data_IF_801656201744
#
_entry.id   IF_801656201744
#
_cell.length_a   1.000
_cell.length_b   1.000
_cell.length_c   1.000
_cell.angle_alpha   90.00
_cell.angle_beta   90.00
_cell.angle_gamma   90.00
#
_symmetry.space_group_name_H-M   'P 1'
#
loop_
_entity.id
_entity.type
_entity.pdbx_description
1 polymer ?
#
# COMPACT_ATOMS: atom_id res chain seq x y z
N UNK A 1 -32.49 14.53 14.63
CA UNK A 1 -31.79 13.50 13.39
C UNK A 1 -30.90 12.96 14.77
N UNK A 2 -30.81 11.79 15.20
CA UNK A 2 -29.90 11.22 15.72
C UNK A 2 -28.60 10.31 14.90
N UNK A 3 -27.54 11.80 15.10
CA UNK A 3 -26.38 11.46 14.63
C UNK A 3 -25.88 10.13 14.89
N UNK A 4 -26.01 9.05 14.21
CA UNK A 4 -25.18 7.80 14.72
C UNK A 4 -23.56 7.55 14.53
N UNK A 5 -23.15 7.27 15.69
CA UNK A 5 -21.60 7.44 15.56
C UNK A 5 -21.20 6.21 14.68
N UNK A 6 -19.68 6.37 13.99
CA UNK A 6 -19.39 5.21 13.04
C UNK A 6 -18.92 4.08 14.13
N UNK A 7 -18.89 3.22 13.71
CA UNK A 7 -18.38 1.63 14.72
C UNK A 7 -16.99 1.57 14.67
N UNK A 8 -16.33 2.60 13.82
CA UNK A 8 -14.76 1.99 13.31
C UNK A 8 -14.03 3.14 14.68
N UNK A 9 -14.35 4.31 14.73
CA UNK A 9 -14.20 4.77 15.96
C UNK A 9 -14.64 4.37 17.42
N UNK A 10 -16.25 4.03 17.44
CA UNK A 10 -16.54 3.70 18.62
C UNK A 10 -15.44 2.18 18.94
N UNK A 11 -14.93 1.17 18.47
CA UNK A 11 -14.08 -0.24 18.76
C UNK A 11 -12.86 0.57 19.08
N UNK A 12 -12.25 1.47 18.34
CA UNK A 12 -10.92 2.24 18.63
C UNK A 12 -11.26 3.09 20.25
N UNK A 13 -12.28 3.82 20.31
CA UNK A 13 -12.41 4.59 21.27
C UNK A 13 -12.67 3.82 22.67
N UNK A 14 -12.74 2.79 22.51
CA UNK A 14 -13.39 1.37 23.56
C UNK A 14 -12.28 0.60 24.21
N UNK A 15 -11.30 1.07 23.46
CA UNK A 15 -9.86 0.03 23.85
C UNK A 15 -8.94 1.92 25.03
N UNK A 16 -9.60 2.78 23.99
CA UNK A 16 -9.20 4.17 24.65
C UNK A 16 -8.77 3.80 26.81
N UNK A 17 -9.43 2.69 27.28
CA UNK A 17 -9.07 2.92 28.83
C UNK A 17 -7.48 2.20 29.03
N UNK A 18 -7.48 1.26 27.95
CA UNK A 18 -5.82 0.87 27.86
C UNK A 18 -4.74 1.84 27.21
N UNK A 19 -5.35 2.90 26.52
CA UNK A 19 -4.40 3.53 25.50
C UNK A 19 -2.45 3.37 26.06
N UNK A 20 -2.77 4.13 27.44
CA UNK A 20 -1.16 4.07 27.87
C UNK A 20 -0.26 3.02 27.87
N UNK A 21 -1.25 1.96 28.31
CA UNK A 21 -0.29 0.37 28.29
C UNK A 21 -0.06 0.15 27.10
N UNK A 22 -1.19 0.18 26.18
CA UNK A 22 -0.59 -0.19 24.60
C UNK A 22 0.62 0.40 24.27
N UNK A 23 0.75 2.11 24.30
CA UNK A 23 1.43 2.84 23.90
C UNK A 23 2.87 2.18 24.86
N UNK A 24 3.16 2.18 26.29
CA UNK A 24 4.40 1.42 26.85
C UNK A 24 4.86 0.37 26.14
N UNK A 25 3.90 -0.84 25.66
CA UNK A 25 4.31 -1.61 25.10
C UNK A 25 4.56 -1.70 24.23
N UNK A 26 3.98 -0.91 23.58
CA UNK A 26 4.62 -0.75 22.26
C UNK A 26 5.87 0.01 21.89
N UNK A 27 6.52 0.90 22.89
CA UNK A 27 7.65 1.86 23.33
C UNK A 27 8.68 0.68 23.78
N UNK A 28 8.01 -0.15 24.62
CA UNK A 28 9.50 -1.42 24.97
C UNK A 28 9.63 -2.37 23.94
N UNK A 29 8.51 -2.82 22.93
CA UNK A 29 8.97 -3.44 21.65
C UNK A 29 9.61 -3.02 20.89
N UNK A 30 9.22 -1.40 20.65
CA UNK A 30 9.97 -0.66 19.63
C UNK A 30 11.18 -0.67 19.65
N UNK A 31 12.21 -0.29 21.15
CA UNK A 31 13.65 -0.47 21.65
C UNK A 31 14.09 -1.63 21.32
N UNK A 32 13.36 -2.94 21.36
CA UNK A 32 13.79 -3.82 21.48
C UNK A 32 13.83 -4.21 20.18
N UNK A 33 13.06 -3.86 19.28
CA UNK A 33 12.82 -4.34 18.20
C UNK A 33 11.43 -3.69 17.35
N UNK A 34 12.40 -3.00 16.56
CA UNK A 34 11.62 -1.51 16.16
C UNK A 34 10.67 -2.37 14.79
N UNK A 35 11.09 -3.06 14.25
CA UNK A 35 9.38 -3.56 13.31
C UNK A 35 8.75 -3.94 13.69
N UNK A 36 8.58 -4.74 14.82
CA UNK A 36 7.37 -4.84 15.69
C UNK A 36 6.93 -4.06 16.56
N UNK A 37 7.49 -3.47 17.28
CA UNK A 37 6.84 -1.92 17.65
C UNK A 37 5.85 -1.01 16.53
N UNK A 38 5.82 -1.52 15.64
CA UNK A 38 5.12 -0.62 14.67
C UNK A 38 3.87 -0.22 14.63
N UNK A 39 3.53 -1.80 14.90
CA UNK A 39 1.79 -1.86 15.15
C UNK A 39 1.34 -1.28 16.33
N UNK A 40 1.65 -1.89 17.74
CA UNK A 40 1.04 -0.86 18.46
C UNK A 40 1.39 0.46 18.80
N UNK A 41 2.33 1.34 18.39
CA UNK A 41 2.46 2.59 18.12
C UNK A 41 1.88 3.01 17.39
N UNK A 42 1.05 2.29 16.16
CA UNK A 42 0.17 3.05 15.79
C UNK A 42 -1.63 2.52 15.92
N UNK A 43 -1.71 1.49 16.29
CA UNK A 43 -2.94 1.36 17.10
C UNK A 43 -3.02 2.24 18.31
N UNK A 44 -2.01 2.77 19.50
CA UNK A 44 -1.83 3.87 19.84
C UNK A 44 -2.68 5.05 19.27
N UNK A 45 -1.91 5.38 18.06
CA UNK A 45 -2.09 6.76 17.69
C UNK A 45 -3.74 6.85 17.07
N UNK A 46 -3.90 5.56 16.46
CA UNK A 46 -5.67 5.28 16.25
C UNK A 46 -6.68 5.64 16.91
N UNK A 47 -6.13 4.76 17.91
CA UNK A 47 -7.31 5.25 19.65
C UNK A 47 -7.43 6.33 19.85
N UNK A 48 -6.15 7.41 20.10
CA UNK A 48 -6.63 8.56 20.64
C UNK A 48 -7.47 9.32 19.19
N UNK A 49 -7.05 9.47 17.77
CA UNK A 49 -7.99 9.85 16.94
C UNK A 49 -9.06 9.21 17.20
N UNK A 50 -9.26 8.04 17.32
CA UNK A 50 -11.20 7.70 17.61
C UNK A 50 -11.70 8.12 18.75
N UNK A 51 -10.87 8.94 19.90
CA UNK A 51 -11.46 9.05 20.61
C UNK A 51 -11.92 11.26 20.74
N UNK A 52 -11.07 11.42 19.85
CA UNK A 52 -10.89 12.39 19.12
C UNK A 52 -11.94 13.01 18.41
N UNK A 53 -12.52 12.03 17.34
CA UNK A 53 -13.36 11.89 16.42
C UNK A 53 -14.88 11.63 17.41
N UNK A 54 -15.11 10.93 18.58
CA UNK A 54 -16.43 10.51 18.96
C UNK A 54 -16.89 11.86 19.86
N UNK A 55 -15.56 12.49 20.65
CA UNK A 55 -15.96 13.20 21.84
C UNK A 55 -16.14 14.65 21.06
N UNK A 56 -15.54 14.70 19.40
CA UNK A 56 -15.99 16.06 18.63
C UNK A 56 -14.77 17.21 19.34
N UNK A 57 -13.78 16.31 20.05
CA UNK A 57 -12.76 17.74 20.77
C UNK A 57 -11.70 17.54 19.78
N UNK A 58 -10.98 18.59 19.57
CA UNK A 58 -9.99 18.90 18.81
C UNK A 58 -8.41 18.69 19.74
N UNK A 59 -8.56 18.44 21.32
CA UNK A 59 -7.68 18.00 22.01
C UNK A 59 -7.17 16.83 21.73
N UNK A 60 -6.33 16.36 20.90
CA UNK A 60 -5.33 15.37 20.68
C UNK A 60 -4.14 15.44 21.77
N UNK A 61 -3.35 14.05 21.51
CA UNK A 61 -2.00 14.18 22.56
C UNK A 61 -1.10 14.63 21.58
N UNK A 62 -1.64 15.65 20.86
CA UNK A 62 -0.54 15.95 19.60
C UNK A 62 0.78 15.31 19.78
N UNK A 63 1.62 15.99 20.95
CA UNK A 63 2.76 15.24 21.22
C UNK A 63 3.30 14.05 21.33
N UNK A 64 2.47 13.22 21.96
CA UNK A 64 2.71 11.68 21.91
C UNK A 64 2.56 11.34 20.30
N UNK A 65 1.38 11.56 20.20
CA UNK A 65 0.70 11.12 18.52
C UNK A 65 2.13 11.55 17.65
N UNK A 66 2.48 12.58 17.24
CA UNK A 66 3.72 13.26 16.36
C UNK A 66 4.93 12.42 16.57
N UNK A 67 5.43 11.82 17.99
CA UNK A 67 6.17 11.07 18.41
C UNK A 67 6.25 9.41 18.17
N UNK A 68 4.90 9.02 18.11
CA UNK A 68 4.43 7.66 17.39
C UNK A 68 4.84 7.62 16.29
N UNK A 69 4.56 8.51 15.78
CA UNK A 69 4.15 8.58 14.23
C UNK A 69 5.83 8.87 13.33
N UNK A 70 6.51 9.90 13.96
CA UNK A 70 8.03 10.09 13.47
C UNK A 70 8.69 9.00 13.90
N UNK A 71 8.43 7.99 15.05
CA UNK A 71 9.10 6.74 15.39
C UNK A 71 8.99 5.61 14.41
N UNK A 72 7.59 5.74 13.61
CA UNK A 72 7.06 4.36 12.69
C UNK A 72 7.47 5.13 11.35
N UNK A 73 7.61 6.45 11.15
CA UNK A 73 8.59 7.11 10.08
C UNK A 73 9.79 6.63 9.93
N UNK A 74 10.84 7.06 11.02
CA UNK A 74 12.19 6.43 11.13
C UNK A 74 12.06 4.98 11.39
N UNK A 75 12.06 3.62 11.66
CA UNK A 75 11.98 2.82 11.57
C UNK A 75 11.83 2.12 10.08
N UNK A 76 10.40 2.58 9.10
CA UNK A 76 10.62 2.23 7.92
C UNK A 76 11.03 3.01 6.96
N UNK A 77 11.67 3.99 7.55
CA UNK A 77 12.82 4.65 6.35
C UNK A 77 14.24 4.35 6.12
N UNK A 78 14.74 3.64 7.66
CA UNK A 78 16.21 2.80 8.31
C UNK A 78 15.72 1.31 6.92
N UNK A 79 14.87 0.75 7.45
CA UNK A 79 14.38 -0.62 6.65
C UNK A 79 14.21 -0.34 5.68
N UNK A 80 13.76 0.48 4.83
CA UNK A 80 13.84 0.59 3.32
C UNK A 80 14.85 0.73 2.78
N UNK A 81 16.22 1.92 3.38
CA UNK A 81 17.19 2.56 3.12
C UNK A 81 17.83 1.23 2.62
N UNK A 82 17.55 -0.25 3.66
CA UNK A 82 18.25 -1.21 3.85
C UNK A 82 18.34 -2.06 3.01
N UNK A 83 17.36 -2.04 1.38
CA UNK A 83 17.39 -2.74 0.43
C UNK A 83 18.24 -3.00 -0.40
N UNK A 84 18.96 -3.81 -0.81
CA UNK A 84 20.46 -4.35 -1.42
C UNK A 84 19.88 -3.28 -2.88
N UNK A 85 21.26 -2.93 -3.09
CA UNK A 85 21.20 -2.60 -4.78
C UNK A 85 21.29 -2.74 -5.80
N UNK A 86 20.79 -3.48 -6.00
CA UNK A 86 20.57 -4.58 -7.18
C UNK A 86 19.38 -4.35 -8.29
N UNK A 87 19.24 -4.54 -9.77
CA UNK A 87 17.97 -5.04 -10.72
C UNK A 87 17.92 -3.12 -10.92
N UNK A 88 16.91 -2.43 -10.57
CA UNK A 88 16.61 -1.25 -11.19
C UNK A 88 17.15 -0.46 -10.16
N UNK A 89 17.50 -0.02 -8.65
CA UNK A 89 18.25 0.27 -7.56
C UNK A 89 19.23 0.33 -8.11
N UNK A 90 20.02 -0.39 -8.28
CA UNK A 90 21.62 -0.45 -9.01
C UNK A 90 21.86 0.65 -10.23
N UNK A 91 20.92 0.53 -10.97
CA UNK A 91 20.63 1.56 -12.24
C UNK A 91 20.52 2.97 -11.97
N UNK A 92 19.43 3.46 -11.01
CA UNK A 92 18.84 4.60 -10.74
C UNK A 92 20.34 5.29 -9.56
N UNK A 93 21.37 4.07 -8.94
CA UNK A 93 22.74 5.02 -8.03
C UNK A 93 23.64 4.94 -9.25
N UNK A 94 24.13 4.21 -10.58
CA UNK A 94 24.72 4.62 -11.61
C UNK A 94 24.15 6.36 -12.19
N UNK A 95 22.73 6.03 -12.27
CA UNK A 95 22.14 7.64 -13.07
C UNK A 95 22.32 8.80 -11.88
N UNK A 96 22.70 8.51 -10.84
CA UNK A 96 22.93 9.47 -9.63
C UNK A 96 24.12 10.27 -9.84
N UNK A 97 24.72 9.34 -10.19
CA UNK A 97 26.76 9.54 -10.14
C UNK A 97 26.83 10.65 -11.24
N UNK A 98 26.04 10.42 -12.13
CA UNK A 98 25.98 11.26 -13.44
C UNK A 98 25.74 12.65 -13.50
N UNK A 99 24.73 12.71 -12.42
CA UNK A 99 24.16 14.04 -12.48
C UNK A 99 24.99 15.52 -11.93
N UNK A 100 24.69 16.31 -11.53
CA UNK A 100 24.80 17.87 -11.28
C UNK A 100 26.07 18.38 -12.40
N UNK A 101 26.42 17.36 -13.46
CA UNK A 101 27.96 18.18 -14.47
C UNK A 101 26.93 18.82 -15.63
N UNK A 102 25.64 18.01 -16.09
CA UNK A 102 25.52 18.93 -17.19
C UNK A 102 23.53 19.05 -17.45
N UNK A 103 23.28 19.94 -18.32
CA UNK A 103 21.59 20.17 -18.23
C UNK A 103 20.78 19.15 -18.53
N UNK A 104 20.28 19.19 -16.80
CA UNK A 104 19.47 18.01 -16.50
C UNK A 104 18.40 17.25 -17.58
N UNK A 105 17.66 17.81 -18.35
CA UNK A 105 16.64 17.49 -19.37
C UNK A 105 17.50 16.98 -20.53
N UNK A 106 18.54 17.47 -20.95
CA UNK A 106 19.35 16.87 -22.23
C UNK A 106 19.89 15.75 -21.57
N UNK A 107 20.22 15.64 -20.11
CA UNK A 107 20.62 14.00 -19.91
C UNK A 107 19.58 12.92 -20.14
N UNK A 108 18.74 13.38 -19.34
CA UNK A 108 17.35 12.38 -19.30
C UNK A 108 16.61 12.11 -20.76
N UNK A 109 16.81 13.02 -22.03
CA UNK A 109 16.45 12.79 -23.13
C UNK A 109 17.35 11.54 -23.54
N UNK A 110 18.85 11.88 -23.23
CA UNK A 110 19.52 10.83 -23.51
C UNK A 110 19.27 9.24 -23.48
N UNK A 111 19.38 8.99 -22.09
CA UNK A 111 18.90 8.17 -21.50
C UNK A 111 17.44 7.67 -21.75
N UNK A 112 16.74 7.86 -22.46
CA UNK A 112 15.33 7.81 -22.86
C UNK A 112 14.29 7.55 -21.49
N UNK A 113 14.10 8.65 -19.96
CA UNK A 113 14.05 7.93 -19.20
C UNK A 113 13.20 9.53 -18.61
N UNK A 114 12.05 9.21 -17.55
CA UNK A 114 11.84 10.18 -17.05
C UNK A 114 12.35 11.18 -16.32
N UNK A 115 12.00 11.64 -16.30
CA UNK A 115 13.45 12.75 -15.57
C UNK A 115 12.58 12.96 -14.30
N UNK A 116 11.44 13.00 -13.82
CA UNK A 116 10.86 13.82 -12.18
C UNK A 116 11.54 13.12 -11.26
N UNK A 117 11.91 12.58 -10.85
CA UNK A 117 12.48 11.23 -9.70
C UNK A 117 13.77 11.97 -9.61
N UNK A 118 14.20 12.15 -10.58
CA UNK A 118 15.44 12.83 -10.30
C UNK A 118 16.28 14.30 -9.86
N UNK A 119 14.86 15.26 -9.83
CA UNK A 119 14.80 16.61 -10.14
C UNK A 119 15.47 16.83 -8.49
N UNK A 120 14.84 16.56 -7.40
CA UNK A 120 15.35 16.58 -6.04
C UNK A 120 17.15 16.24 -6.15
N UNK A 121 17.44 14.88 -6.61
CA UNK A 121 18.57 13.90 -6.75
C UNK A 121 19.74 15.04 -7.20
N UNK A 122 19.64 15.67 -8.05
CA UNK A 122 20.31 16.52 -9.28
C UNK A 122 20.28 17.86 -8.69
N UNK A 123 19.41 18.35 -7.92
CA UNK A 123 20.23 19.54 -7.08
C UNK A 123 20.67 19.27 -5.73
N UNK A 124 20.33 18.53 -5.23
CA UNK A 124 21.21 17.80 -3.80
C UNK A 124 22.27 17.13 -4.11
N UNK A 125 23.00 16.23 -5.59
CA UNK A 125 24.62 16.16 -5.94
C UNK A 125 24.93 17.36 -6.13
N UNK A 126 24.43 18.69 -7.02
CA UNK A 126 24.88 19.77 -7.61
C UNK A 126 25.84 20.71 -6.06
N UNK A 127 24.93 20.55 -5.04
CA UNK A 127 24.80 21.74 -4.45
C UNK A 127 26.01 20.43 -2.91
N UNK A 128 25.79 19.33 -2.84
CA UNK A 128 25.76 18.61 -1.11
C UNK A 128 26.82 17.72 -2.02
N UNK A 129 27.04 17.09 -3.11
CA UNK A 129 28.20 16.35 -3.48
C UNK A 129 27.97 14.78 -2.62
N UNK A 130 26.76 14.43 -2.28
CA UNK A 130 26.08 13.45 -1.62
C UNK A 130 26.86 11.89 -2.38
N UNK A 131 27.25 11.03 -1.72
CA UNK A 131 27.37 9.20 -2.07
C UNK A 131 25.54 8.84 -2.35
N UNK A 132 25.89 7.53 -2.82
CA UNK A 132 24.99 6.43 -3.21
C UNK A 132 24.24 6.35 -2.58
N UNK A 133 25.12 6.39 -0.79
CA UNK A 133 24.17 5.63 0.06
C UNK A 133 23.40 6.57 0.65
N UNK A 134 23.50 8.11 0.71
CA UNK A 134 22.87 9.26 1.31
C UNK A 134 21.47 9.60 0.02
N UNK A 135 21.96 9.37 -1.33
CA UNK A 135 20.95 9.40 -2.23
C UNK A 135 19.96 7.93 -1.75
N UNK A 136 20.14 6.52 -1.78
CA UNK A 136 19.24 5.63 -0.99
C UNK A 136 17.63 6.22 0.42
N UNK A 137 19.33 6.78 1.03
CA UNK A 137 18.31 7.32 2.12
C UNK A 137 17.56 8.28 2.24
N UNK A 138 17.66 9.44 1.16
CA UNK A 138 16.87 10.50 1.02
C UNK A 138 15.55 10.33 0.12
N UNK A 139 16.00 9.33 -0.85
CA UNK A 139 14.79 8.72 -1.74
C UNK A 139 13.79 8.11 -0.95
N UNK A 140 14.19 7.43 0.12
CA UNK A 140 13.34 6.42 1.25
C UNK A 140 12.42 7.55 2.12
N UNK A 141 13.34 8.23 3.03
CA UNK A 141 13.01 9.35 3.28
C UNK A 141 11.87 10.27 2.50
N UNK A 142 12.51 10.62 1.56
CA UNK A 142 11.04 11.24 0.28
C UNK A 142 9.87 10.77 0.47
N UNK A 143 9.95 9.06 -0.21
CA UNK A 143 8.57 8.31 -0.25
C UNK A 143 8.00 8.47 0.75
N UNK A 144 8.64 7.62 1.89
CA UNK A 144 8.00 7.45 3.37
C UNK A 144 7.02 8.82 3.79
N UNK A 145 7.82 10.22 3.79
CA UNK A 145 7.21 11.25 4.51
C UNK A 145 6.25 11.96 3.32
N UNK A 146 5.96 11.47 2.29
CA UNK A 146 4.89 11.78 1.38
C UNK A 146 3.50 10.70 1.06
N UNK A 147 4.04 9.62 1.70
CA UNK A 147 2.81 8.83 1.74
C UNK A 147 2.63 9.01 3.32
N UNK A 148 2.97 9.52 4.52
CA UNK A 148 2.53 9.82 5.76
C UNK A 148 2.16 10.92 5.77
N UNK A 149 2.41 12.07 4.90
CA UNK A 149 1.62 13.07 5.08
C UNK A 149 0.20 13.19 4.17
N UNK A 150 0.67 12.72 3.07
CA UNK A 150 -0.96 11.97 2.11
C UNK A 150 -2.06 11.59 3.01
N UNK A 151 -1.44 10.04 3.87
CA UNK A 151 -2.59 9.43 4.78
C UNK A 151 -3.40 10.69 5.96
N UNK A 152 -2.15 11.56 6.07
CA UNK A 152 -2.94 12.30 7.25
C UNK A 152 -3.67 13.77 6.76
N UNK A 153 -3.33 13.78 5.30
CA UNK A 153 -4.12 14.93 4.86
C UNK A 153 -5.41 14.21 4.17
N UNK A 154 -5.27 13.25 3.59
CA UNK A 154 -7.37 12.80 2.73
C UNK A 154 -7.12 11.77 4.02
N UNK A 155 -6.88 11.42 4.82
CA UNK A 155 -7.67 10.28 5.47
C UNK A 155 -7.64 10.89 7.58
N UNK A 156 -7.62 11.92 7.37
CA UNK A 156 -7.23 12.65 8.65
C UNK A 156 -8.04 11.81 9.71
N UNK A 157 -8.77 11.08 9.90
CA UNK A 157 -9.62 10.06 10.74
C UNK A 157 -9.25 8.91 10.84
N UNK A 158 -8.43 8.30 9.66
CA UNK A 158 -8.13 7.57 9.89
C UNK A 158 -6.73 6.61 9.42
N UNK A 159 -5.79 7.90 9.29
CA UNK A 159 -4.32 8.13 8.47
C UNK A 159 -3.52 7.14 9.50
N UNK A 160 -3.57 6.63 10.94
CA UNK A 160 -2.85 6.11 11.76
C UNK A 160 -3.49 4.27 10.96
N UNK A 161 -4.22 4.11 11.09
CA UNK A 161 -4.65 2.94 10.02
C UNK A 161 -4.83 2.41 8.71
N UNK A 162 -4.72 3.62 7.75
CA UNK A 162 -4.28 3.46 6.58
C UNK A 162 -2.56 3.16 6.24
N UNK A 163 -1.86 4.36 6.95
CA UNK A 163 -0.16 3.79 7.21
C UNK A 163 0.57 2.33 7.96
N UNK A 164 -0.48 2.05 8.85
CA UNK A 164 -0.46 0.62 9.49
C UNK A 164 -0.77 -0.35 8.27
N UNK A 165 -1.90 -0.19 7.38
CA UNK A 165 -1.98 -1.51 6.51
C UNK A 165 -1.10 -1.31 5.24
N UNK A 166 -0.62 -0.08 4.85
CA UNK A 166 0.50 -0.08 3.76
C UNK A 166 1.90 -0.56 4.10
N UNK A 167 2.18 -0.25 5.68
CA UNK A 167 3.61 -0.78 6.35
C UNK A 167 3.19 -2.59 6.31
N UNK A 168 2.11 -2.93 6.52
CA UNK A 168 1.73 -4.64 6.92
C UNK A 168 2.02 -5.65 5.75
N UNK A 169 2.26 -4.33 4.07
CA UNK A 169 2.25 -5.06 2.94
C UNK A 169 3.90 -5.14 2.76
N UNK A 170 4.36 -6.06 2.47
CA UNK A 170 5.55 -6.43 2.00
C UNK A 170 6.41 -5.44 0.89
N UNK A 171 5.17 -5.51 0.29
CA UNK A 171 5.72 -4.80 -1.35
C UNK A 171 6.16 -3.22 -0.85
N UNK A 172 5.36 -2.77 0.41
CA UNK A 172 5.66 -1.34 0.66
C UNK A 172 7.25 -1.02 0.89
N UNK A 173 8.27 -2.19 1.07
CA UNK A 173 9.63 -2.17 1.84
C UNK A 173 10.20 -2.44 0.44
N UNK A 174 9.69 -2.36 -0.92
CA UNK A 174 10.37 -2.52 -1.72
C UNK A 174 10.60 -1.07 -3.02
N UNK A 175 10.22 0.11 -2.11
CA UNK A 175 9.45 1.28 -2.64
C UNK A 175 10.91 1.46 -3.26
N UNK A 176 12.10 0.96 -2.80
CA UNK A 176 13.36 1.78 -3.71
C UNK A 176 13.67 1.01 -4.61
N UNK A 177 13.69 -0.64 -4.93
CA UNK A 177 13.45 -1.14 -6.28
C UNK A 177 12.81 -0.97 -7.45
N UNK A 178 12.09 -0.27 -6.94
CA UNK A 178 10.74 0.51 -7.68
C UNK A 178 10.39 1.88 -7.50
N UNK A 179 11.31 2.55 -7.31
CA UNK A 179 11.82 4.45 -6.93
C UNK A 179 10.67 4.78 -7.81
N UNK A 180 10.99 4.46 -9.19
CA UNK A 180 9.79 5.88 -10.37
C UNK A 180 8.49 5.56 -9.90
N UNK A 181 7.95 4.28 -9.92
CA UNK A 181 6.70 3.86 -10.12
C UNK A 181 6.24 4.21 -8.70
N UNK A 182 6.68 4.36 -7.48
CA UNK A 182 6.10 4.68 -6.02
C UNK A 182 6.32 6.29 -5.97
N UNK A 183 7.59 7.28 -6.57
CA UNK A 183 7.71 8.25 -6.91
C UNK A 183 5.96 8.65 -7.61
N UNK A 184 5.98 8.33 -8.74
CA UNK A 184 4.59 8.44 -9.71
C UNK A 184 3.32 8.02 -8.40
N UNK A 185 3.41 7.48 -7.51
CA UNK A 185 2.38 7.16 -6.56
C UNK A 185 2.16 8.37 -5.47
N UNK A 186 3.32 9.15 -5.01
CA UNK A 186 3.12 10.40 -4.28
C UNK A 186 2.09 11.35 -5.43
N UNK A 187 2.19 11.62 -7.17
CA UNK A 187 1.18 11.96 -7.62
C UNK A 187 -0.60 11.46 -7.52
N UNK A 188 -0.29 9.95 -7.97
CA UNK A 188 -1.63 9.34 -7.80
C UNK A 188 -2.40 9.61 -6.87
N UNK A 189 -2.05 9.85 -5.79
CA UNK A 189 -2.39 8.90 -4.59
C UNK A 189 -3.44 10.73 -4.25
N UNK A 190 -3.10 11.84 -4.65
CA UNK A 190 -3.61 12.84 -4.56
C UNK A 190 -4.41 13.09 -6.03
N UNK A 191 -4.22 12.72 -7.41
CA UNK A 191 -4.77 12.95 -8.28
C UNK A 191 -5.87 12.09 -7.92
N UNK A 192 -6.06 10.71 -7.15
CA UNK A 192 -7.60 10.06 -7.37
C UNK A 192 -8.44 10.27 -6.08
N UNK A 193 -7.99 11.27 -5.44
CA UNK A 193 -8.53 11.97 -3.99
C UNK A 193 -9.44 13.13 -4.44
N UNK A 194 -8.57 14.41 -5.61
CA UNK A 194 -8.96 15.40 -5.57
C UNK A 194 -10.32 15.58 -6.68
N UNK A 195 -10.93 16.24 -7.23
CA UNK A 195 -11.98 16.42 -8.00
C UNK A 195 -11.85 17.26 -8.92
N UNK A 196 -11.42 18.39 -8.69
CA UNK A 196 -11.05 19.69 -9.63
C UNK A 196 -9.86 18.91 -10.93
N UNK A 197 -10.57 19.40 -12.12
CA UNK A 197 -9.78 18.82 -13.39
C UNK A 197 -8.73 19.41 -13.19
N UNK A 198 -8.26 20.85 -13.32
CA UNK A 198 -7.32 21.63 -13.48
C UNK A 198 -6.25 20.80 -12.60
N UNK A 199 -6.32 21.00 -11.36
CA UNK A 199 -5.67 19.91 -10.21
C UNK A 199 -5.21 18.43 -10.55
N UNK A 200 -5.80 18.11 -11.03
CA UNK A 200 -6.26 16.43 -11.48
C UNK A 200 -5.25 16.35 -12.80
N UNK A 201 -5.52 17.17 -13.61
CA UNK A 201 -4.66 17.27 -14.86
C UNK A 201 -3.19 17.64 -14.80
N UNK A 202 -2.70 18.24 -14.11
CA UNK A 202 -1.56 18.41 -13.40
C UNK A 202 -0.92 17.33 -12.45
N UNK A 203 -1.49 16.46 -11.84
CA UNK A 203 -1.16 15.74 -10.69
C UNK A 203 -0.92 14.70 -12.25
N UNK A 204 -1.84 14.56 -13.03
CA UNK A 204 -2.19 13.26 -13.65
C UNK A 204 -0.43 13.40 -14.73
N UNK A 205 -0.53 14.77 -15.37
CA UNK A 205 1.00 14.79 -15.92
C UNK A 205 1.93 14.64 -15.83
N UNK A 206 2.38 14.82 -14.26
CA UNK A 206 3.41 15.02 -12.98
C UNK A 206 3.74 13.76 -12.97
N UNK A 207 2.60 12.57 -12.71
CA UNK A 207 2.22 11.19 -12.11
C UNK A 207 3.31 10.50 -13.77
N UNK A 208 2.55 11.06 -14.89
CA UNK A 208 3.03 10.55 -16.31
C UNK A 208 4.79 11.04 -16.35
N UNK A 209 4.99 12.28 -16.57
CA UNK A 209 6.38 12.41 -16.83
C UNK A 209 7.38 11.92 -15.21
N UNK A 210 6.63 11.19 -14.49
CA UNK A 210 7.57 10.53 -13.42
C UNK A 210 7.43 9.23 -13.77
N UNK A 211 6.35 8.58 -14.62
CA UNK A 211 6.83 6.79 -14.33
C UNK A 211 5.48 6.79 -15.39
N UNK A 212 5.55 6.62 -17.16
CA UNK A 212 4.29 6.02 -17.98
C UNK A 212 3.20 5.19 -17.92
N UNK A 213 3.95 4.79 -16.97
CA UNK A 213 2.52 3.19 -16.48
C UNK A 213 1.51 3.82 -15.81
N UNK A 214 1.63 5.03 -15.32
CA UNK A 214 0.45 5.78 -14.01
C UNK A 214 -0.84 5.84 -15.59
N UNK A 215 -0.77 6.04 -16.50
CA UNK A 215 -1.48 6.17 -17.45
C UNK A 215 -2.82 5.52 -17.56
N UNK A 216 -2.08 3.85 -16.87
CA UNK A 216 -3.79 2.85 -16.54
C UNK A 216 -4.72 3.40 -15.60
N UNK A 217 -3.79 3.89 -15.20
CA UNK A 217 -4.60 5.25 -13.82
C UNK A 217 -5.36 6.20 -13.81
N UNK A 218 -4.47 7.03 -14.79
CA UNK A 218 -5.18 8.32 -15.06
C UNK A 218 -6.39 8.51 -15.97
N UNK A 219 -6.18 7.81 -16.91
CA UNK A 219 -7.15 7.70 -18.20
C UNK A 219 -8.67 7.55 -17.78
N UNK A 220 -8.42 6.45 -17.19
CA UNK A 220 -10.10 6.05 -17.03
C UNK A 220 -10.88 6.98 -15.57
N UNK A 221 -9.85 7.75 -14.66
CA UNK A 221 -10.48 8.63 -13.15
C UNK A 221 -10.70 9.68 -13.98
N UNK A 222 -9.83 10.74 -15.05
CA UNK A 222 -10.04 11.49 -15.99
C UNK A 222 -11.71 11.23 -16.95
N UNK A 223 -11.39 10.38 -17.22
CA UNK A 223 -12.70 10.32 -18.45
C UNK A 223 -14.05 10.00 -17.43
N UNK A 224 -13.89 9.56 -16.31
CA UNK A 224 -15.25 8.87 -15.64
C UNK A 224 -15.05 10.64 -14.34
N UNK A 225 -14.08 11.51 -13.85
CA UNK A 225 -14.83 12.58 -13.28
C UNK A 225 -15.41 13.42 -13.93
N UNK A 226 -14.60 13.71 -15.96
CA UNK A 226 -15.08 14.66 -16.62
C UNK A 226 -16.84 15.01 -16.75
N UNK A 227 -17.21 13.23 -16.94
CA UNK A 227 -18.68 12.89 -17.44
C UNK A 227 -19.59 13.04 -16.14
N UNK A 228 -19.09 13.14 -14.84
CA UNK A 228 -19.59 12.83 -13.52
C UNK A 228 -19.97 14.23 -13.66
N UNK A 229 -18.99 15.31 -13.73
CA UNK A 229 -18.91 16.29 -13.61
C UNK A 229 -20.01 17.17 -14.62
N UNK A 230 -19.91 16.86 -15.64
CA UNK A 230 -20.96 17.76 -16.77
C UNK A 230 -22.00 16.93 -16.47
N UNK A 231 -22.45 16.32 -16.00
CA UNK A 231 -24.14 15.64 -15.81
C UNK A 231 -24.37 16.08 -14.52
N UNK A 232 -23.86 16.45 -13.43
CA UNK A 232 -24.45 17.64 -12.20
C UNK A 232 -24.26 18.51 -12.12
N UNK A 233 -23.94 19.23 -13.52
CA UNK A 233 -24.02 20.85 -13.49
C UNK A 233 -25.44 20.64 -14.76
N UNK A 234 -26.09 19.71 -15.55
CA UNK A 234 -26.72 19.67 -16.34
C UNK A 234 -28.00 19.04 -16.21
N UNK A 235 -28.03 18.25 -14.80
CA UNK A 235 -29.30 17.36 -14.78
C UNK A 235 -29.97 17.89 -13.46
N UNK A 236 -29.66 18.29 -12.60
CA UNK A 236 -29.92 18.39 -10.76
C UNK A 236 -30.35 16.89 -10.58
N UNK A 237 -30.20 15.76 -10.64
CA UNK A 237 -30.63 14.40 -10.75
C UNK A 237 -30.06 13.66 -10.08
N UNK A 238 -29.44 13.17 -9.17
CA UNK A 238 -28.00 11.89 -8.56
C UNK A 238 -28.32 10.71 -9.14
N UNK A 239 -29.32 10.29 -10.19
CA UNK A 239 -29.73 9.42 -10.02
C UNK A 239 -29.46 8.90 -11.67
N UNK A 240 -28.78 9.23 -12.59
CA UNK A 240 -28.58 8.89 -13.68
C UNK A 240 -27.17 8.90 -14.64
N UNK A 241 -26.26 8.98 -13.78
CA UNK A 241 -24.84 8.47 -13.77
C UNK A 241 -24.24 7.41 -14.44
N UNK A 242 -24.07 7.48 -15.67
CA UNK A 242 -23.33 5.97 -16.62
C UNK A 242 -22.01 5.50 -15.84
N UNK A 243 -21.52 6.05 -15.14
CA UNK A 243 -20.42 5.52 -14.39
C UNK A 243 -21.22 4.67 -12.62
N UNK A 244 -22.01 5.20 -12.60
CA UNK A 244 -22.96 4.33 -11.32
C UNK A 244 -23.30 3.42 -11.90
N UNK A 245 -23.84 3.34 -13.17
CA UNK A 245 -24.29 1.89 -14.15
C UNK A 245 -22.84 1.05 -14.08
N UNK A 246 -21.50 1.81 -14.61
CA UNK A 246 -19.92 0.80 -14.25
C UNK A 246 -19.62 0.33 -13.29
N UNK A 247 -19.73 1.45 -12.38
CA UNK A 247 -19.54 0.88 -10.83
C UNK A 247 -20.31 -0.53 -10.56
N UNK A 248 -21.77 -0.16 -10.41
CA UNK A 248 -22.23 -1.12 -9.95
C UNK A 248 -22.69 -2.29 -11.03
N UNK A 249 -21.91 -2.27 -12.49
CA UNK A 249 -21.79 -3.38 -13.43
C UNK A 249 -21.06 -4.40 -12.90
N UNK A 250 -20.09 -3.57 -12.52
CA UNK A 250 -18.52 -3.98 -11.77
C UNK A 250 -19.07 -5.17 -10.62
N UNK A 251 -19.58 -4.26 -9.67
CA UNK A 251 -19.94 -4.76 -8.00
C UNK A 251 -21.18 -5.99 -8.15
N UNK A 252 -22.09 -6.28 -9.59
CA UNK A 252 -22.81 -6.70 -10.01
C UNK A 252 -22.48 -7.64 -10.06
N UNK A 253 -21.44 -8.03 -11.24
CA UNK A 253 -20.60 -9.09 -11.96
C UNK A 253 -19.82 -9.48 -10.75
N UNK A 254 -19.33 -9.04 -9.80
CA UNK A 254 -18.10 -9.47 -8.24
C UNK A 254 -19.34 -9.99 -7.49
N UNK A 255 -20.80 -9.66 -7.07
CA UNK A 255 -21.80 -10.19 -6.51
C UNK A 255 -21.92 -11.81 -7.47
N UNK A 256 -22.08 -11.63 -8.37
CA UNK A 256 -22.39 -12.69 -9.72
C UNK A 256 -21.44 -14.12 -9.54
N UNK A 257 -19.97 -13.65 -9.29
CA UNK A 257 -19.11 -14.36 -9.00
C UNK A 257 -19.20 -14.75 -7.18
N UNK A 258 -19.56 -14.00 -6.71
CA UNK A 258 -19.51 -14.58 -5.15
C UNK A 258 -21.13 -14.96 -4.83
N UNK A 259 -21.84 -15.35 -5.51
CA UNK A 259 -23.31 -14.89 -5.45
C UNK A 259 -24.18 -15.64 -4.28
N UNK A 260 -22.56 -16.66 -3.30
CA UNK A 260 -23.77 -17.31 -1.84
C UNK A 260 -23.28 -16.62 -0.66
N UNK A 261 -24.17 -15.71 0.21
CA UNK A 261 -23.60 -15.64 1.52
C UNK A 261 -22.60 -16.40 2.06
N UNK A 262 -23.29 -17.74 2.03
CA UNK A 262 -22.54 -18.81 1.96
C UNK A 262 -21.34 -19.14 1.59
N UNK A 263 -20.88 -18.59 0.39
CA UNK A 263 -19.63 -19.09 -0.29
C UNK A 263 -18.62 -17.59 0.31
N UNK A 264 -19.54 -16.58 0.68
CA UNK A 264 -18.71 -15.37 1.22
C UNK A 264 -18.21 -15.50 2.30
N UNK A 265 -19.24 -16.63 3.28
CA UNK A 265 -18.50 -16.90 4.76
C UNK A 265 -17.93 -18.07 4.83
N UNK A 266 -18.14 -19.34 3.53
CA UNK A 266 -17.08 -20.30 3.67
C UNK A 266 -16.01 -19.75 3.30
N UNK A 267 -15.89 -18.79 2.20
CA UNK A 267 -14.25 -18.23 1.53
C UNK A 267 -13.72 -16.85 2.70
N UNK A 268 -14.64 -16.46 3.45
CA UNK A 268 -13.76 -15.95 4.66
C UNK A 268 -13.19 -16.77 5.89
N UNK A 269 -14.13 -18.00 6.10
CA UNK A 269 -14.06 -18.80 6.64
C UNK A 269 -12.61 -19.92 6.29
N UNK A 270 -12.57 -20.02 5.21
CA UNK A 270 -11.34 -20.60 4.32
C UNK A 270 -10.05 -19.76 4.49
N UNK A 271 -10.10 -18.94 4.26
CA UNK A 271 -9.27 -17.63 4.16
C UNK A 271 -8.36 -17.41 5.93
N UNK A 272 -9.83 -17.53 6.92
CA UNK A 272 -9.03 -17.57 8.24
C UNK A 272 -8.35 -19.07 8.65
N UNK A 273 -9.51 -19.83 8.37
CA UNK A 273 -8.59 -21.31 8.42
C UNK A 273 -7.78 -21.42 7.82
N UNK A 274 -7.45 -21.24 6.25
CA UNK A 274 -6.23 -21.60 5.88
C UNK A 274 -4.95 -20.62 6.71
N UNK A 275 -5.33 -19.78 6.98
CA UNK A 275 -4.32 -18.76 8.06
C UNK A 275 -4.31 -18.84 9.05
N UNK A 276 -5.13 -20.05 10.20
CA UNK A 276 -4.49 -20.58 11.19
C UNK A 276 -3.66 -22.03 11.02
N UNK A 277 -4.23 -22.68 9.88
CA UNK A 277 -3.09 -23.88 9.41
C UNK A 277 -1.72 -23.03 8.52
N UNK A 278 -1.74 -22.32 8.06
CA UNK A 278 -0.53 -21.75 6.97
C UNK A 278 0.63 -21.47 8.45
N UNK A 279 0.01 -20.52 9.79
CA UNK A 279 0.35 -20.24 11.08
C UNK A 279 1.34 -21.96 12.08
N UNK A 280 1.01 -22.89 11.43
CA UNK A 280 1.63 -23.88 12.13
C UNK A 280 2.76 -24.82 11.56
N UNK A 281 3.59 -24.32 11.81
CA UNK A 281 5.17 -25.12 11.62
C UNK A 281 5.80 -26.05 10.98
N UNK A 282 4.69 -26.85 10.61
CA UNK A 282 5.16 -27.76 9.68
C UNK A 282 4.29 -27.74 8.16
N UNK A 283 4.05 -26.18 7.65
CA UNK A 283 3.36 -26.17 6.42
C UNK A 283 4.53 -25.42 5.82
N UNK A 284 6.01 -24.81 5.92
CA UNK A 284 6.00 -24.72 5.18
C UNK A 284 7.44 -25.32 3.98
N UNK A 285 7.33 -26.79 4.71
CA UNK A 285 6.92 -28.03 3.55
C UNK A 285 6.35 -27.83 2.38
N UNK A 286 4.93 -27.93 3.15
CA UNK A 286 3.52 -28.17 2.29
C UNK A 286 3.18 -27.10 1.74
N UNK A 287 3.21 -25.98 1.81
CA UNK A 287 2.53 -24.79 1.21
C UNK A 287 3.59 -24.60 -0.25
N UNK A 288 4.86 -24.88 0.01
CA UNK A 288 5.10 -25.46 -1.35
C UNK A 288 4.29 -26.96 -2.56
N UNK A 289 3.68 -27.37 -1.62
CA UNK A 289 3.31 -28.63 -2.34
C UNK A 289 1.89 -27.98 -2.58
N UNK A 290 1.24 -27.58 -1.51
CA UNK A 290 -0.37 -26.74 -2.27
C UNK A 290 -0.19 -25.10 -3.16
N UNK A 291 0.57 -24.55 -2.61
CA UNK A 291 0.71 -23.09 -3.32
C UNK A 291 1.99 -22.96 -4.61
N UNK A 292 2.86 -24.27 -4.30
CA UNK A 292 3.91 -24.40 -4.91
C UNK A 292 3.84 -25.66 -6.28
N UNK A 293 2.63 -26.50 -5.83
CA UNK A 293 1.98 -27.23 -6.98
C UNK A 293 1.62 -26.54 -7.78
N UNK A 294 1.53 -26.13 -8.99
CA UNK A 294 1.13 -25.07 -10.14
C UNK A 294 -0.89 -26.54 -10.11
N UNK A 295 -0.52 -27.62 -9.24
CA UNK A 295 -1.58 -28.62 -9.67
C UNK A 295 -3.19 -27.81 -9.44
N UNK A 296 -3.22 -26.63 -8.56
CA UNK A 296 -4.85 -25.82 -8.39
C UNK A 296 -4.71 -25.13 -10.13
N UNK A 297 -3.83 -24.33 -10.30
CA UNK A 297 -4.24 -23.84 -11.16
C UNK A 297 -3.84 -24.64 -12.77
N UNK A 298 -3.33 -25.48 -12.91
CA UNK A 298 -3.58 -26.58 -13.80
C UNK A 298 -4.56 -27.33 -13.76
N UNK A 299 -5.46 -27.58 -12.68
CA UNK A 299 -6.51 -28.08 -13.02
C UNK A 299 -7.60 -27.27 -13.45
N UNK A 300 -7.30 -25.87 -12.75
CA UNK A 300 -8.27 -24.75 -13.25
C UNK A 300 -8.20 -24.33 -14.46
N UNK A 301 -6.51 -23.95 -15.19
CA UNK A 301 -6.33 -23.64 -15.80
C UNK A 301 -5.28 -23.89 -16.41
N UNK A 302 -4.70 -25.19 -17.11
CA UNK A 302 -3.58 -25.83 -17.59
C UNK A 302 -2.81 -24.66 -18.42
N UNK A 303 -3.11 -23.52 -19.22
CA UNK A 303 -2.68 -22.70 -20.14
C UNK A 303 -2.12 -21.68 -18.96
N UNK A 304 -2.85 -21.29 -18.46
CA UNK A 304 -2.33 -20.46 -17.14
C UNK A 304 -0.99 -20.89 -16.27
N UNK A 305 -1.07 -21.95 -15.86
CA UNK A 305 0.31 -22.74 -15.24
C UNK A 305 1.45 -23.14 -16.07
N UNK A 306 1.44 -23.00 -17.05
CA UNK A 306 2.44 -23.42 -18.16
C UNK A 306 3.06 -21.81 -18.09
N UNK A 307 2.19 -20.93 -18.06
CA UNK A 307 2.59 -19.69 -18.57
C UNK A 307 3.45 -18.78 -17.69
N UNK A 308 2.87 -19.28 -15.90
CA UNK A 308 3.45 -19.14 -15.17
C UNK A 308 4.67 -19.99 -14.69
N UNK A 309 4.75 -20.75 -15.45
CA UNK A 309 5.99 -21.87 -15.83
C UNK A 309 7.26 -21.56 -16.31
N UNK A 310 6.67 -20.62 -17.44
CA UNK A 310 7.32 -19.89 -18.13
C UNK A 310 8.02 -18.68 -17.58
N UNK A 311 7.13 -17.96 -16.88
CA UNK A 311 7.85 -16.69 -16.02
C UNK A 311 9.05 -17.59 -14.71
N UNK A 312 9.43 -18.76 -14.44
CA UNK A 312 10.13 -18.75 -13.97
C UNK A 312 11.55 -18.42 -13.69
N UNK A 313 12.14 -17.85 -15.12
CA UNK A 313 12.96 -17.53 -15.94
C UNK A 313 13.33 -15.64 -15.66
N UNK A 314 14.17 -15.10 -14.49
CA UNK A 314 14.16 -14.02 -13.89
C UNK A 314 14.78 -12.81 -14.90
N UNK A 315 15.17 -13.14 -15.44
CA UNK A 315 15.11 -12.11 -17.14
C UNK A 315 13.24 -11.53 -17.70
N UNK A 316 12.64 -12.90 -17.71
CA UNK A 316 11.70 -12.31 -18.23
C UNK A 316 10.49 -11.81 -17.04
N UNK A 317 10.93 -11.65 -15.95
CA UNK A 317 10.00 -10.85 -14.75
C UNK A 317 10.34 -9.49 -14.61
N UNK A 318 11.71 -9.09 -15.04
CA UNK A 318 12.32 -7.73 -15.12
C UNK A 318 12.66 -7.24 -13.82
N UNK A 319 13.00 -8.20 -13.27
CA UNK A 319 13.86 -8.24 -11.60
C UNK A 319 12.52 -8.46 -10.66
N UNK A 320 10.58 -8.56 -10.92
CA UNK A 320 9.83 -8.73 -10.17
C UNK A 320 9.90 -10.28 -9.33
N UNK A 321 9.61 -10.09 -8.65
CA UNK A 321 9.00 -11.50 -7.61
C UNK A 321 7.97 -12.43 -8.81
N UNK A 322 8.41 -13.51 -8.66
CA UNK A 322 7.50 -14.55 -9.16
C UNK A 322 6.03 -15.02 -8.53
N UNK A 323 6.07 -15.01 -7.32
CA UNK A 323 5.50 -14.83 -6.27
C UNK A 323 4.58 -13.38 -5.56
N UNK A 324 4.72 -12.47 -6.84
CA UNK A 324 3.96 -11.25 -6.22
C UNK A 324 2.50 -11.66 -6.26
N UNK A 325 1.90 -11.93 -7.34
CA UNK A 325 0.61 -12.36 -6.95
C UNK A 325 0.26 -12.94 -5.62
N UNK A 326 1.13 -13.75 -4.41
CA UNK A 326 0.54 -14.65 -3.49
C UNK A 326 0.48 -13.27 -2.12
N UNK A 327 1.59 -12.40 -2.42
CA UNK A 327 1.77 -10.79 -1.60
C UNK A 327 0.50 -10.04 -2.23
N UNK A 328 0.40 -9.96 -3.55
CA UNK A 328 -1.00 -8.86 -3.98
C UNK A 328 -2.37 -9.72 -3.19
N UNK A 329 -2.82 -11.01 -3.59
CA UNK A 329 -4.22 -11.60 -3.08
C UNK A 329 -4.22 -11.70 -1.92
N UNK A 330 -3.29 -11.35 -0.47
CA UNK A 330 -3.23 -11.12 0.82
C UNK A 330 -3.92 -9.44 0.94
N UNK A 331 -2.86 -8.64 0.29
CA UNK A 331 -3.20 -7.27 0.45
C UNK A 331 -4.59 -7.08 -0.11
N UNK A 332 -5.18 -7.87 -0.62
CA UNK A 332 -6.63 -7.24 -1.18
C UNK A 332 -7.77 -8.04 -1.42
N UNK A 333 -7.45 -9.51 -0.41
CA UNK A 333 -8.42 -10.35 -0.25
C UNK A 333 -10.14 -10.14 0.06
N UNK A 334 -10.01 -9.19 1.22
CA UNK A 334 -10.92 -8.33 2.16
C UNK A 334 -11.66 -6.94 1.14
N UNK A 335 -10.80 -6.33 0.02
CA UNK A 335 -11.03 -5.40 -0.40
C UNK A 335 -12.57 -6.04 -1.63
N UNK A 336 -12.54 -7.18 -2.16
CA UNK A 336 -13.80 -7.53 -3.20
C UNK A 336 -15.15 -7.91 -2.18
N UNK A 337 -14.65 -8.69 -0.49
CA UNK A 337 -15.92 -8.85 -0.27
C UNK A 337 -16.27 -7.72 0.30
N UNK A 338 -15.89 -7.02 0.56
CA UNK A 338 -16.17 -5.34 1.43
C UNK A 338 -17.05 -4.71 0.16
N UNK A 339 -16.24 -4.26 -0.89
CA UNK A 339 -17.03 -4.17 -2.14
C UNK A 339 -18.19 -4.03 -2.38
N UNK A 340 -18.57 -5.67 -2.80
CA UNK A 340 -20.18 -6.05 -2.91
C UNK A 340 -20.95 -5.64 -1.73
N UNK A 341 -20.92 -5.14 -0.53
CA UNK A 341 -21.59 -4.59 0.44
C UNK A 341 -21.65 -3.05 0.63
N UNK A 342 -21.57 -2.17 -0.15
CA UNK A 342 -21.09 -1.22 -0.46
C UNK A 342 -22.44 -0.48 -1.32
N UNK A 343 -22.77 0.21 -0.38
CA UNK A 343 -24.23 1.08 -1.29
C UNK A 343 -23.61 2.69 -1.76
N UNK A 344 -23.05 1.80 -2.94
CA UNK A 344 -22.81 3.17 -3.69
C UNK A 344 -23.78 4.63 -4.28
N UNK A 345 -24.60 4.49 -4.22
CA UNK A 345 -25.53 5.70 -4.44
C UNK A 345 -25.84 6.44 -3.35
N UNK A 346 -25.55 6.01 -2.39
CA UNK A 346 -24.99 7.00 -0.98
C UNK A 346 -23.26 7.31 -0.14
N UNK A 347 -22.50 7.12 -1.65
CA UNK A 347 -20.85 7.22 -1.31
C UNK A 347 -21.02 8.35 -1.92
N UNK A 348 -19.53 8.97 -1.12
CA UNK A 348 -18.83 10.34 -1.51
C UNK A 348 -18.12 9.91 -2.95
N UNK A 349 -17.72 10.68 -3.83
CA UNK A 349 -17.10 10.96 -5.66
C UNK A 349 -15.89 9.88 -5.02
N UNK A 350 -15.29 9.96 -3.91
CA UNK A 350 -13.57 9.37 -3.60
C UNK A 350 -14.14 7.98 -3.53
N UNK A 351 -14.90 7.21 -3.43
CA UNK A 351 -15.02 5.98 -3.13
C UNK A 351 -15.11 5.38 -4.44
N UNK A 352 -16.00 6.08 -5.55
CA UNK A 352 -16.27 5.54 -6.56
C UNK A 352 -14.48 5.35 -7.79
N UNK A 353 -13.48 6.75 -7.32
CA UNK A 353 -12.46 7.01 -7.83
C UNK A 353 -11.35 5.72 -6.84
N UNK A 354 -11.35 5.60 -5.89
CA UNK A 354 -10.71 4.61 -5.70
C UNK A 354 -10.87 3.07 -6.00
N UNK A 355 -12.73 2.64 -6.00
CA UNK A 355 -12.92 1.82 -6.57
C UNK A 355 -12.19 1.61 -8.20
N UNK A 356 -12.56 2.73 -9.00
CA UNK A 356 -11.69 2.48 -10.19
C UNK A 356 -10.33 1.95 -10.25
N UNK A 357 -9.37 2.58 -9.30
CA UNK A 357 -7.99 2.67 -9.11
C UNK A 357 -7.95 0.91 -8.67
N UNK A 358 -8.86 0.26 -7.80
CA UNK A 358 -8.79 -1.38 -7.42
C UNK A 358 -8.88 -1.96 -8.68
N UNK A 359 -9.81 -1.46 -9.21
CA UNK A 359 -10.43 -2.09 -11.02
C UNK A 359 -8.90 -1.95 -11.69
N UNK A 360 -8.78 -1.16 -12.04
CA UNK A 360 -7.33 -1.05 -12.72
C UNK A 360 -5.90 -1.74 -12.38
N UNK A 361 -5.94 -1.64 -10.90
CA UNK A 361 -5.04 -2.42 -10.50
C UNK A 361 -5.24 -4.19 -10.36
N UNK A 362 -6.51 -4.83 -10.21
CA UNK A 362 -6.57 -5.97 -10.38
C UNK A 362 -6.59 -6.52 -11.86
N UNK A 363 -7.42 -5.40 -12.79
CA UNK A 363 -6.95 -5.71 -14.31
C UNK A 363 -5.19 -6.08 -14.79
N UNK A 364 -4.50 -4.93 -13.83
CA UNK A 364 -3.07 -4.97 -14.43
C UNK A 364 -2.51 -6.49 -13.72
N UNK A 365 -2.82 -6.95 -12.58
CA UNK A 365 -2.71 -8.23 -11.96
C UNK A 365 -2.75 -9.29 -12.91
N UNK A 366 -4.27 -9.41 -13.58
CA UNK A 366 -4.08 -10.43 -14.35
C UNK A 366 -3.66 -10.19 -15.95
N UNK A 367 -3.75 -9.19 -16.18
CA UNK A 367 -2.71 -8.86 -17.84
C UNK A 367 -1.08 -9.57 -17.12
N UNK A 368 -0.83 -9.34 -16.07
CA UNK A 368 0.84 -9.56 -15.70
C UNK A 368 0.87 -10.85 -16.18
N UNK A 369 -0.07 -12.07 -15.73
CA UNK A 369 -0.81 -13.53 -15.72
C UNK A 369 -0.84 -14.08 -17.26
N UNK A 370 -1.62 -13.06 -17.74
CA UNK A 370 -2.29 -13.57 -19.30
C UNK A 370 -0.74 -13.54 -20.32
N UNK A 371 0.20 -12.53 -19.51
CA UNK A 371 1.21 -12.48 -20.88
C UNK A 371 2.43 -11.23 -21.02
N UNK A 372 2.18 -10.48 -19.99
CA UNK A 372 2.52 -8.67 -19.54
C UNK A 372 3.58 -8.39 -18.91
N UNK A 373 4.69 -8.28 -18.62
CA UNK A 373 5.32 -8.52 -17.10
C UNK A 373 5.51 -7.20 -16.96
N UNK A 374 5.10 -6.17 -17.68
CA UNK A 374 5.34 -4.75 -17.67
C UNK A 374 4.41 -4.54 -16.68
N UNK A 375 2.97 -5.30 -16.64
CA UNK A 375 1.60 -4.38 -15.76
C UNK A 375 2.06 -5.42 -14.27
N UNK A 376 2.93 -6.19 -14.04
CA UNK A 376 3.64 -6.49 -12.65
C UNK A 376 3.82 -5.23 -12.05
N UNK A 377 4.78 -4.28 -12.26
CA UNK A 377 4.89 -3.32 -11.75
C UNK A 377 3.91 -2.45 -11.54
N UNK A 378 2.65 -2.34 -12.39
CA UNK A 378 1.87 -1.72 -11.30
C UNK A 378 1.11 -2.08 -10.16
N UNK A 379 0.63 -3.43 -10.30
CA UNK A 379 0.38 -3.94 -9.17
C UNK A 379 1.04 -3.77 -7.86
N UNK A 380 2.05 -3.18 -7.81
CA UNK A 380 2.84 -2.56 -5.96
C UNK A 380 2.15 -1.25 -5.74
N UNK A 381 1.33 -0.55 -6.82
CA UNK A 381 0.28 0.17 -6.02
C UNK A 381 -0.52 -0.46 -5.53
N UNK A 382 -1.26 -1.25 -5.33
CA UNK A 382 -2.28 -1.91 -5.04
C UNK A 382 -1.53 -2.91 -3.77
N UNK A 383 -0.31 -3.51 -3.83
CA UNK A 383 0.14 -4.46 -3.02
C UNK A 383 0.94 -3.40 -2.22
N UNK A 384 1.88 -2.18 -2.46
CA UNK A 384 2.33 -1.67 -1.48
C UNK A 384 1.78 -0.65 -0.98
N UNK A 385 0.74 0.24 -1.14
CA UNK A 385 -0.11 1.38 -0.84
C UNK A 385 -1.50 0.76 -0.43
N UNK A 386 -1.39 -0.42 -0.19
CA UNK A 386 -3.10 -0.91 -0.25
C UNK A 386 -3.49 -0.46 0.76
N UNK A 387 -3.29 0.15 1.65
CA UNK A 387 -3.72 0.67 2.84
C UNK A 387 -5.09 1.79 2.28
N UNK A 388 -4.40 2.92 1.12
CA UNK A 388 -5.09 3.97 0.90
C UNK A 388 -6.45 3.02 -0.23
N UNK A 389 -6.47 2.32 -0.89
CA UNK A 389 -7.25 1.25 -1.23
C UNK A 389 -8.47 1.03 -0.17
N UNK A 390 -8.30 1.24 1.39
CA UNK A 390 -9.53 1.29 2.30
C UNK A 390 -10.33 2.38 2.56
N UNK A 391 -10.01 3.45 1.65
CA UNK A 391 -10.03 4.66 1.67
C UNK A 391 -11.73 4.31 1.41
N UNK A 392 -12.50 3.64 0.43
CA UNK A 392 -13.81 3.30 -0.38
C UNK A 392 -14.53 2.93 1.27
N UNK A 393 -13.92 1.93 2.02
CA UNK A 393 -14.09 1.02 3.60
C UNK A 393 -14.50 2.04 4.10
N UNK A 394 -13.42 2.54 4.50
CA UNK A 394 -13.35 3.67 5.67
C UNK A 394 -14.33 4.56 5.61
N UNK A 395 -14.36 5.37 4.74
CA UNK A 395 -15.39 6.49 4.11
C UNK A 395 -16.84 5.58 3.84
N UNK A 396 -17.38 4.53 4.22
CA UNK A 396 -18.95 4.05 3.75
C UNK A 396 -19.80 4.31 4.70
N UNK A 397 -20.79 4.55 4.18
CA UNK A 397 -21.79 5.17 4.61
C UNK A 397 -22.29 3.87 5.77
N UNK A 398 -22.10 2.87 5.56
CA UNK A 398 -22.32 1.31 5.97
C UNK A 398 -21.74 1.06 7.44
N UNK A 399 -20.50 2.12 8.12
CA UNK A 399 -19.98 2.03 9.24
C UNK A 399 -20.92 3.15 9.79
N UNK A 400 -21.58 3.84 9.56
CA UNK A 400 -22.81 4.45 10.41
C UNK A 400 -24.21 3.72 11.00
N UNK A 401 -24.26 2.88 10.27
CA UNK A 401 -24.99 1.91 11.06
C UNK A 401 -24.83 1.17 11.80
N UNK A 402 -25.96 -0.03 12.67
CA UNK A 402 -25.26 -0.58 13.30
C UNK A 402 -24.53 -1.75 13.26
N UNK A 403 -23.80 -2.00 14.13
CA UNK A 403 -23.06 -3.30 13.92
C UNK A 403 -22.95 -4.50 13.40
N UNK A 404 -22.29 -4.68 12.39
CA UNK A 404 -23.17 -5.08 10.95
C UNK A 404 -21.55 -6.03 10.57
N UNK A 405 -21.66 -7.12 9.85
CA UNK A 405 -20.76 -7.61 8.82
C UNK A 405 -19.44 -6.87 8.11
N UNK A 406 -20.43 -6.13 7.75
CA UNK A 406 -19.20 -5.05 7.02
C UNK A 406 -17.97 -4.42 8.14
N UNK A 407 -18.86 -4.03 9.36
CA UNK A 407 -17.70 -3.70 10.55
C UNK A 407 -16.69 -4.76 10.52
N UNK A 408 -17.02 -5.91 10.89
CA UNK A 408 -16.58 -7.38 11.60
C UNK A 408 -15.66 -7.26 10.38
N UNK A 409 -15.69 -7.96 9.04
CA UNK A 409 -15.21 -7.23 8.10
C UNK A 409 -13.85 -6.70 7.62
N UNK A 410 -13.66 -5.27 8.22
CA UNK A 410 -12.90 -4.83 7.70
C UNK A 410 -11.86 -4.75 9.35
N UNK A 411 -12.38 -5.22 10.52
CA UNK A 411 -11.07 -5.52 11.43
C UNK A 411 -10.95 -6.53 11.31
N UNK A 412 -11.72 -7.84 11.20
CA UNK A 412 -10.59 -9.21 10.26
C UNK A 412 -9.51 -8.86 8.93
N UNK A 413 -9.68 -7.62 8.53
CA UNK A 413 -8.59 -7.67 7.17
C UNK A 413 -7.78 -6.58 7.82
N UNK A 414 -8.05 -5.84 8.78
CA UNK A 414 -6.80 -5.52 9.72
C UNK A 414 -6.12 -6.62 10.51
N UNK A 415 -6.55 -7.34 11.08
CA UNK A 415 -6.14 -8.13 11.72
C UNK A 415 -5.26 -9.34 10.77
N UNK A 416 -5.92 -9.52 9.89
CA UNK A 416 -5.07 -10.63 9.23
C UNK A 416 -4.00 -9.88 8.27
N UNK A 417 -4.04 -8.71 8.00
CA UNK A 417 -2.64 -7.92 7.61
C UNK A 417 -1.19 -7.75 8.57
N UNK A 418 -2.28 -7.72 9.77
CA UNK A 418 -1.15 -7.91 11.07
C UNK A 418 -0.22 -8.88 11.21
N UNK A 419 -1.59 -10.11 11.16
CA UNK A 419 -0.82 -11.90 11.44
C UNK A 419 0.64 -11.99 10.38
N UNK A 420 -0.33 -11.55 8.98
CA UNK A 420 0.75 -11.98 8.09
C UNK A 420 1.95 -11.19 8.09
N UNK A 421 1.82 -9.86 8.35
CA UNK A 421 3.05 -8.44 8.59
C UNK A 421 3.90 -9.39 9.72
N UNK A 422 3.14 -9.93 10.61
CA UNK A 422 4.75 -10.72 11.63
C UNK A 422 4.88 -12.10 10.98
N UNK A 423 4.18 -12.95 10.68
CA UNK A 423 4.56 -14.21 10.21
C UNK A 423 5.73 -14.16 9.17
N UNK A 424 5.42 -12.57 8.37
CA UNK A 424 6.80 -12.58 7.18
C UNK A 424 7.99 -12.34 7.87
N UNK A 425 7.69 -11.54 8.44
CA UNK A 425 8.73 -10.68 9.61
C UNK A 425 9.50 -12.07 10.14
N UNK A 426 8.75 -13.07 10.74
CA UNK A 426 9.64 -14.37 11.00
C UNK A 426 9.58 -15.60 10.59
N UNK A 427 9.29 -15.20 9.13
CA UNK A 427 10.12 -16.32 8.14
C UNK A 427 11.04 -16.13 7.51
N UNK A 428 11.08 -14.76 7.36
CA UNK A 428 12.48 -14.07 6.85
C UNK A 428 13.64 -13.80 7.62
N UNK A 429 13.55 -14.47 9.18
CA UNK A 429 14.52 -14.72 10.34
C UNK A 429 15.22 -16.02 9.62
N UNK A 430 14.43 -16.64 9.08
CA UNK A 430 15.00 -18.27 8.44
C UNK A 430 15.89 -18.20 7.25
N UNK A 431 16.22 -16.90 6.41
CA UNK A 431 16.51 -17.03 5.39
C UNK A 431 17.64 -16.56 4.96
N UNK A 432 18.80 -17.36 4.37
CA UNK A 432 20.37 -16.92 4.04
C UNK A 432 20.29 -15.44 2.76
N UNK A 433 19.23 -15.83 2.04
CA UNK A 433 19.31 -15.01 0.74
C UNK A 433 18.55 -13.70 0.71
N UNK A 434 18.89 -12.69 1.72
CA UNK A 434 17.86 -11.70 1.86
C UNK A 434 18.64 -10.82 1.39
N UNK A 435 17.45 -9.81 0.89
CA UNK A 435 18.26 -8.32 0.16
C UNK A 435 17.98 -7.61 0.85
N UNK A 436 18.20 -7.33 2.01
CA UNK A 436 17.87 -6.20 3.19
C UNK A 436 18.69 -6.45 4.17
N UNK A 437 19.68 -5.30 4.47
CA UNK A 437 20.76 -5.29 5.17
C UNK A 437 20.48 -5.88 6.64
N UNK A 438 21.52 -6.52 7.49
CA UNK A 438 21.64 -7.21 8.61
C UNK A 438 20.88 -9.04 8.25
N UNK A 439 21.14 -9.12 7.03
CA UNK A 439 20.98 -10.16 5.99
C UNK A 439 19.57 -10.90 6.30
N UNK A 440 18.52 -10.20 6.83
CA UNK A 440 17.10 -10.17 6.60
C UNK A 440 16.27 -10.44 8.51
N UNK A 441 17.98 -10.16 9.30
CA UNK A 441 17.57 -10.16 10.57
C UNK A 441 17.17 -8.81 11.38
N UNK A 442 15.86 -8.40 10.50
CA UNK A 442 15.24 -7.11 11.16
C UNK A 442 14.58 -6.88 12.25
N UNK A 443 13.98 -8.18 12.73
CA UNK A 443 13.29 -8.48 13.91
C UNK A 443 14.61 -8.28 15.00
N UNK A 444 15.77 -9.13 14.81
CA UNK A 444 16.79 -8.68 15.76
C UNK A 444 17.46 -7.82 15.86
N UNK A 445 17.23 -6.71 14.77
CA UNK A 445 18.25 -5.31 15.21
C UNK A 445 17.05 -4.49 16.11
N UNK A 446 17.56 -4.23 17.30
CA UNK A 446 17.52 -3.40 18.20
C UNK A 446 17.23 -1.65 17.81
N UNK A 447 16.79 -0.60 18.73
CA UNK A 447 17.02 0.24 18.33
C UNK A 447 18.56 1.22 17.72
N UNK A 448 18.97 0.36 18.72
CA UNK A 448 20.87 1.01 19.07
C UNK A 448 21.20 0.68 17.34
N UNK A 449 21.14 -0.40 16.81
CA UNK A 449 21.69 -0.76 15.49
C UNK A 449 20.71 -0.07 14.58
N UNK A 450 19.96 0.53 14.19
CA UNK A 450 19.38 1.75 13.76
C UNK A 450 19.72 2.99 13.66
N UNK A 451 20.22 3.52 14.60
CA UNK A 451 20.90 4.42 15.17
C UNK A 451 22.13 4.09 14.34
N UNK A 452 23.19 3.50 14.84
CA UNK A 452 24.88 2.56 14.53
C UNK A 452 24.41 2.96 13.10
N UNK A 453 23.89 2.50 12.64
CA UNK A 453 23.42 2.29 10.67
C UNK A 453 23.31 4.05 10.35
N UNK A 454 22.85 4.99 10.98
CA UNK A 454 22.64 6.59 10.36
C UNK A 454 24.17 6.90 10.92
N UNK A 455 25.07 6.31 11.73
CA UNK A 455 26.03 7.07 12.13
C UNK A 455 27.35 6.52 11.72
N UNK A 456 26.99 5.38 11.20
CA UNK A 456 28.53 4.57 10.67
C UNK A 456 28.42 4.69 9.04
N UNK A 457 27.86 5.17 8.68
CA UNK A 457 27.42 5.51 7.19
C UNK A 457 28.72 5.59 6.14
N UNK A 458 29.64 6.13 6.88
CA UNK A 458 30.57 6.43 5.96
C UNK A 458 31.68 5.63 5.89
N UNK A 459 31.50 4.14 5.88
CA UNK A 459 32.44 2.95 5.75
C UNK A 459 32.52 1.75 4.20
N UNK A 460 31.31 1.39 4.11
CA UNK A 460 31.58 0.34 3.39
C UNK A 460 30.56 0.59 2.06
N UNK A 461 30.30 1.55 1.04
CA UNK A 461 29.59 1.36 -0.38
C UNK A 461 30.60 2.04 -1.33
#
# INVERSE_FOLDING_TARGET
MIQRQNCFHELFAYLGKLKYTILLLGLVIWLLSPMLGLIPLLIFSQIDVSQSVIKNTRKKNYILNYFCILAVLFTVTITASTYSVVGDLKQYTIIYDQLGGTNFFDFFKKINMEPVTFIIPDLVKRYFYLNRFDFILLQAITMNCAYFALARVFMPNYYPTVIMLNICSIAYFQQLFLMRQYYSFIFLVPFIYLVNWKYKLVLGLIALFTHSSTVIFTIPQIIVTMTITDQRVKHGKEDSISILKLVQSFQRWLKKLLLDRFVLYVALLTITLSFILLTKSGFISNTQVLLGSNAFVQEVSPRLATTLSSYSNTEYLLGLSRDLWKVAVIDIMFLPLLLVQIRFNREPLVCYSWVLAFASSAISLLLFYVGIPAFGRLVYFLSGLSGFFYTFVLKSSNLFHKRNFFSFAIFGAISAKIVYFYYFLFSFLRSDANPYLWGGHVIQANIYDYIEYLLNINRNL
#
